data_IF_695633006962
#
_entry.id   IF_695633006962
#
_cell.length_a   1.000
_cell.length_b   1.000
_cell.length_c   1.000
_cell.angle_alpha   90.00
_cell.angle_beta   90.00
_cell.angle_gamma   90.00
#
_symmetry.space_group_name_H-M   'P 1'
#
loop_
_entity.id
_entity.type
_entity.pdbx_description
1 polymer ?
#
# COMPACT_ATOMS: atom_id res chain seq x y z
N UNK A 1 16.17 7.64 1.52
CA UNK A 1 14.88 6.41 0.50
C UNK A 1 15.62 6.02 -0.77
N UNK A 2 15.27 5.02 -0.85
CA UNK A 2 15.61 4.86 -2.60
C UNK A 2 13.98 4.68 -3.44
N UNK A 3 14.14 4.78 -4.67
CA UNK A 3 13.06 4.70 -5.80
C UNK A 3 12.42 3.98 -5.64
N UNK A 4 13.76 2.61 -5.81
CA UNK A 4 13.14 1.05 -5.94
C UNK A 4 12.18 0.40 -4.73
N UNK A 5 12.01 1.16 -3.81
CA UNK A 5 11.40 1.19 -2.69
C UNK A 5 9.79 1.47 -2.30
N UNK A 6 9.53 2.36 -3.53
CA UNK A 6 7.89 2.88 -3.58
C UNK A 6 7.35 1.49 -4.63
N UNK A 7 6.99 0.88 -4.05
CA UNK A 7 6.18 -0.63 -4.83
C UNK A 7 4.73 -0.63 -4.86
N UNK A 8 3.58 -0.53 -5.55
CA UNK A 8 2.45 -1.00 -6.31
C UNK A 8 1.46 -1.55 -5.50
N UNK A 9 1.32 -1.96 -4.51
CA UNK A 9 0.86 -2.82 -3.73
C UNK A 9 -0.73 -2.59 -4.20
N UNK A 10 -1.50 -1.41 -4.47
CA UNK A 10 -3.23 -1.35 -4.83
C UNK A 10 -2.86 -2.31 -6.03
N UNK A 11 -2.14 -2.07 -7.07
CA UNK A 11 -2.85 -2.97 -8.06
C UNK A 11 -3.12 -4.88 -7.75
N UNK A 12 -2.07 -4.87 -6.82
CA UNK A 12 -2.22 -6.85 -6.24
C UNK A 12 -3.60 -6.51 -5.47
N UNK A 13 -3.89 -5.96 -4.85
CA UNK A 13 -5.12 -5.86 -3.99
C UNK A 13 -6.54 -5.44 -5.06
N UNK A 14 -6.34 -4.85 -6.15
CA UNK A 14 -7.56 -4.62 -6.73
C UNK A 14 -7.24 -5.88 -7.84
N UNK A 15 -6.75 -6.00 -8.07
CA UNK A 15 -6.73 -7.68 -9.59
C UNK A 15 -6.46 -8.70 -8.59
N UNK A 16 -5.95 -9.58 -8.30
CA UNK A 16 -5.36 -10.93 -7.79
C UNK A 16 -6.00 -11.10 -6.56
N UNK A 17 -6.12 -10.25 -5.59
CA UNK A 17 -6.18 -10.58 -4.18
C UNK A 17 -7.53 -10.04 -3.77
N UNK A 18 -8.41 -10.04 -3.04
CA UNK A 18 -9.34 -9.68 -2.51
C UNK A 18 -9.70 -10.37 -0.87
N UNK A 19 -9.96 -9.88 -0.35
CA UNK A 19 -10.51 -9.79 1.53
C UNK A 19 -11.87 -10.60 1.10
N UNK A 20 -11.84 -11.94 1.70
CA UNK A 20 -12.36 -13.09 1.92
C UNK A 20 -13.56 -12.92 3.22
N UNK A 21 -15.01 -13.39 2.81
CA UNK A 21 -16.16 -13.33 4.00
C UNK A 21 -15.94 -14.90 4.98
N UNK A 22 -15.41 -15.50 4.00
CA UNK A 22 -15.22 -16.79 4.30
C UNK A 22 -13.96 -17.89 4.28
N UNK A 23 -13.64 -18.42 5.31
CA UNK A 23 -12.23 -18.81 5.13
C UNK A 23 -12.73 -20.75 4.24
N UNK A 24 -11.50 -20.95 4.36
CA UNK A 24 -11.18 -22.32 3.50
C UNK A 24 -12.21 -23.48 3.86
N UNK A 25 -12.27 -23.47 5.36
CA UNK A 25 -13.23 -24.58 5.72
C UNK A 25 -15.00 -24.07 6.08
N UNK A 26 -14.98 -23.11 5.02
CA UNK A 26 -16.78 -22.78 5.43
C UNK A 26 -16.79 -22.02 6.20
N UNK A 27 -16.51 -21.28 7.32
CA UNK A 27 -16.95 -20.64 8.71
C UNK A 27 -16.56 -19.50 8.16
N UNK A 28 -17.68 -18.24 8.62
CA UNK A 28 -17.46 -17.19 8.53
C UNK A 28 -16.50 -16.58 9.01
N UNK A 29 -15.97 -15.53 8.45
CA UNK A 29 -14.49 -14.62 8.40
C UNK A 29 -14.77 -13.10 9.14
N UNK A 30 -14.70 -12.95 10.63
CA UNK A 30 -15.14 -11.81 11.43
C UNK A 30 -13.64 -11.22 11.53
N UNK A 31 -13.46 -10.21 11.06
CA UNK A 31 -12.30 -9.38 11.42
C UNK A 31 -12.08 -8.74 12.98
N UNK A 32 -13.29 -8.53 13.94
CA UNK A 32 -12.91 -8.40 14.97
C UNK A 32 -12.65 -9.04 16.11
N UNK A 33 -12.87 -10.89 15.74
CA UNK A 33 -12.63 -12.34 16.36
C UNK A 33 -11.26 -12.32 16.26
N UNK A 34 -10.50 -11.87 15.59
CA UNK A 34 -8.98 -12.26 15.25
C UNK A 34 -7.67 -12.03 15.83
N UNK A 35 -7.78 -12.64 16.92
CA UNK A 35 -6.65 -12.46 17.81
C UNK A 35 -4.79 -12.68 17.22
N UNK A 36 -4.62 -13.67 16.43
CA UNK A 36 -4.01 -14.14 15.87
C UNK A 36 -3.32 -13.81 14.34
N UNK A 37 -2.72 -13.31 13.47
CA UNK A 37 -2.16 -13.29 12.53
C UNK A 37 -0.67 -13.75 11.97
N UNK A 38 -0.99 -14.38 10.41
CA UNK A 38 0.44 -15.03 10.28
C UNK A 38 0.54 -15.11 8.81
N UNK A 39 1.34 -14.52 7.76
CA UNK A 39 1.82 -14.86 6.93
C UNK A 39 3.62 -15.20 6.53
N UNK A 40 3.56 -15.90 5.60
CA UNK A 40 4.10 -16.84 4.82
C UNK A 40 4.52 -16.50 3.76
N UNK A 41 6.04 -16.48 3.23
CA UNK A 41 6.64 -15.55 2.57
C UNK A 41 6.37 -16.54 1.19
N UNK A 42 6.10 -17.65 1.23
CA UNK A 42 6.36 -19.22 0.36
C UNK A 42 4.49 -19.41 0.02
N UNK A 43 3.59 -18.63 0.57
CA UNK A 43 2.15 -18.17 0.86
C UNK A 43 1.48 -17.02 -0.01
N UNK A 44 2.32 -16.25 -0.19
CA UNK A 44 1.41 -14.73 -0.70
C UNK A 44 0.19 -14.73 -0.41
N UNK A 45 -1.04 -15.78 -1.20
CA UNK A 45 -2.09 -15.80 -1.24
C UNK A 45 -3.03 -16.18 0.10
N UNK A 46 -2.40 -16.72 0.93
CA UNK A 46 -3.30 -16.98 2.29
C UNK A 46 -2.60 -16.06 3.25
N UNK A 47 -3.57 -15.99 3.94
CA UNK A 47 -3.14 -15.55 5.54
C UNK A 47 -4.26 -16.65 6.77
N UNK A 48 -2.94 -16.66 7.46
CA UNK A 48 -3.38 -18.07 8.47
C UNK A 48 -3.64 -17.22 9.79
N UNK A 49 -4.85 -17.51 10.78
CA UNK A 49 -5.29 -16.95 11.90
C UNK A 49 -5.83 -17.60 12.56
N UNK A 50 -5.86 -16.77 13.73
CA UNK A 50 -6.40 -17.66 14.88
C UNK A 50 -7.59 -16.55 15.75
N UNK A 51 -8.70 -16.90 16.32
CA UNK A 51 -9.53 -16.21 16.97
C UNK A 51 -9.32 -16.26 18.47
N UNK A 52 -7.82 -16.72 18.96
CA UNK A 52 -7.12 -16.39 20.66
C UNK A 52 -6.17 -16.43 20.53
N UNK A 53 -5.29 -16.70 21.24
CA UNK A 53 -3.78 -16.43 21.94
C UNK A 53 -3.88 -18.07 21.89
N UNK A 54 -4.32 -19.22 21.88
CA UNK A 54 -3.63 -20.42 22.71
C UNK A 54 -2.97 -20.77 21.58
N UNK A 55 -1.38 -21.68 21.98
CA UNK A 55 -0.59 -21.96 20.89
C UNK A 55 -0.97 -23.43 20.49
N UNK A 56 -1.96 -24.19 21.39
CA UNK A 56 -2.22 -25.59 20.41
C UNK A 56 -3.38 -25.77 19.62
N UNK A 57 -4.05 -24.54 19.38
CA UNK A 57 -5.19 -24.68 17.97
C UNK A 57 -4.52 -24.07 17.32
N UNK A 58 -5.12 -24.88 15.74
CA UNK A 58 -4.43 -25.30 14.69
C UNK A 58 -4.85 -23.38 14.08
N UNK A 59 -4.00 -23.15 13.45
CA UNK A 59 -4.51 -21.90 12.10
C UNK A 59 -5.85 -22.27 11.20
N UNK A 60 -6.46 -21.48 11.37
CA UNK A 60 -7.33 -21.32 10.31
C UNK A 60 -6.95 -21.15 9.13
N UNK A 61 -7.06 -21.10 7.74
CA UNK A 61 -6.87 -20.14 6.68
C UNK A 61 -7.69 -19.75 5.78
N UNK A 62 -7.31 -18.20 5.40
CA UNK A 62 -8.14 -17.86 4.54
C UNK A 62 -7.30 -17.67 3.14
N UNK A 63 -8.07 -18.17 2.20
CA UNK A 63 -7.58 -17.75 0.95
C UNK A 63 -8.13 -16.25 0.36
N UNK A 64 -6.98 -15.67 0.00
CA UNK A 64 -7.52 -14.38 -0.76
C UNK A 64 -7.45 -14.22 -2.26
N UNK A 65 -6.84 -15.23 -2.91
CA UNK A 65 -7.16 -15.02 -4.09
C UNK A 65 -8.76 -15.05 -4.83
N UNK A 66 -8.70 -14.22 -5.79
CA UNK A 66 -9.76 -13.67 -6.58
C UNK A 66 -9.93 -15.16 -7.24
N UNK A 67 -11.76 -15.50 -7.39
CA UNK A 67 -12.25 -16.38 -7.87
C UNK A 67 -12.20 -16.48 -9.65
N UNK A 68 -11.50 -17.47 -10.21
CA UNK A 68 -12.10 -17.42 -11.78
C UNK A 68 -10.24 -16.80 -12.00
N UNK A 69 -9.33 -16.50 -11.49
CA UNK A 69 -8.16 -16.18 -11.87
C UNK A 69 -7.21 -17.09 -11.93
N UNK A 70 -6.39 -17.46 -12.71
CA UNK A 70 -5.26 -18.56 -13.16
C UNK A 70 -4.35 -17.78 -13.30
N UNK A 71 -2.85 -18.31 -12.99
CA UNK A 71 -1.70 -17.88 -13.25
C UNK A 71 -1.30 -16.84 -12.52
N UNK A 72 -1.29 -16.70 -11.70
CA UNK A 72 -1.12 -15.30 -10.36
C UNK A 72 0.37 -15.02 -10.59
N UNK A 73 0.77 -14.12 -11.36
CA UNK A 73 1.91 -13.51 -11.19
C UNK A 73 2.39 -12.51 -9.93
N UNK A 74 2.85 -12.53 -8.42
CA UNK A 74 2.86 -11.62 -7.96
C UNK A 74 4.06 -10.17 -8.07
N UNK A 75 4.56 -10.28 -8.92
CA UNK A 75 5.57 -9.09 -9.26
C UNK A 75 5.12 -7.48 -9.04
N UNK A 76 5.03 -7.21 -8.07
CA UNK A 76 5.75 -5.66 -7.33
C UNK A 76 6.52 -4.90 -8.29
N UNK A 77 5.69 -4.05 -8.63
CA UNK A 77 5.93 -2.92 -9.86
C UNK A 77 6.71 -2.12 -8.90
N UNK A 78 6.98 -1.08 -9.56
CA UNK A 78 7.33 0.32 -8.88
C UNK A 78 6.24 1.05 -8.78
N UNK A 79 6.04 1.81 -8.22
CA UNK A 79 5.06 2.39 -7.88
C UNK A 79 5.16 3.85 -8.89
N UNK A 80 6.41 4.26 -8.83
CA UNK A 80 6.94 5.71 -9.49
C UNK A 80 8.07 5.05 -10.11
N UNK A 81 8.42 5.71 -11.73
CA UNK A 81 9.57 4.92 -12.09
C UNK A 81 10.78 6.34 -11.62
N UNK A 82 10.47 7.51 -11.53
CA UNK A 82 10.75 8.93 -11.31
C UNK A 82 10.35 9.18 -9.74
N UNK A 83 11.04 10.16 -9.25
CA UNK A 83 10.84 11.20 -8.08
C UNK A 83 9.56 11.71 -8.27
N UNK A 84 8.25 11.73 -7.74
CA UNK A 84 7.46 13.03 -8.27
C UNK A 84 7.64 13.98 -8.26
N UNK A 85 6.97 14.83 -9.67
CA UNK A 85 7.13 16.41 -9.38
C UNK A 85 5.98 17.04 -8.51
N UNK A 86 6.16 18.30 -8.19
CA UNK A 86 5.47 18.89 -7.13
C UNK A 86 4.64 20.02 -8.21
N UNK A 87 3.31 20.41 -7.97
CA UNK A 87 2.72 21.63 -8.51
C UNK A 87 3.83 23.06 -8.65
N UNK A 88 3.75 23.88 -9.22
CA UNK A 88 4.75 24.69 -9.67
C UNK A 88 4.03 25.94 -8.08
N UNK A 89 3.04 26.21 -8.35
CA UNK A 89 2.89 27.26 -6.91
C UNK A 89 3.45 26.41 -5.71
N UNK A 90 2.96 25.01 -5.54
CA UNK A 90 3.63 24.42 -4.49
C UNK A 90 5.51 24.78 -4.12
N UNK A 91 6.14 24.23 -5.12
CA UNK A 91 7.28 24.74 -5.46
C UNK A 91 7.43 26.10 -4.90
N UNK A 92 6.76 26.91 -5.69
CA UNK A 92 7.11 28.75 -5.08
C UNK A 92 7.03 28.69 -3.31
N UNK A 93 6.31 27.78 -3.09
CA UNK A 93 5.48 28.34 -1.49
C UNK A 93 6.74 27.55 -0.56
N UNK A 94 7.71 26.26 -1.15
CA UNK A 94 8.28 25.91 -0.40
C UNK A 94 9.72 26.70 -0.62
N UNK A 95 9.87 27.07 -1.75
CA UNK A 95 11.28 28.35 -1.88
C UNK A 95 10.82 29.71 -0.97
N UNK A 96 9.58 30.37 -1.10
CA UNK A 96 9.77 31.76 -0.48
C UNK A 96 9.52 31.03 1.50
N UNK A 97 9.31 29.88 1.86
CA UNK A 97 9.82 29.29 2.87
C UNK A 97 11.11 28.57 3.81
N UNK A 98 11.94 29.39 2.35
CA UNK A 98 13.95 28.98 2.40
C UNK A 98 14.18 29.73 3.19
N UNK A 99 13.47 30.65 4.16
CA UNK A 99 14.49 31.75 4.92
C UNK A 99 13.93 31.00 6.52
N UNK A 100 13.17 30.56 6.61
CA UNK A 100 12.79 29.37 7.43
C UNK A 100 13.45 28.11 8.02
N UNK A 101 14.44 27.78 6.95
CA UNK A 101 14.70 26.14 6.73
C UNK A 101 16.63 26.25 6.78
N UNK A 102 17.11 25.53 7.77
CA UNK A 102 18.32 25.90 7.55
C UNK A 102 19.35 25.74 6.10
N UNK A 103 20.14 26.78 6.03
CA UNK A 103 20.66 27.12 4.47
C UNK A 103 21.23 25.30 3.78
N UNK A 104 21.74 24.40 4.56
CA UNK A 104 22.15 23.38 4.25
C UNK A 104 21.22 22.51 3.35
N UNK A 105 19.86 22.97 3.76
CA UNK A 105 18.43 22.16 3.10
C UNK A 105 18.22 22.50 1.87
N UNK A 106 18.48 23.84 1.61
CA UNK A 106 18.00 24.86 0.55
C UNK A 106 18.32 24.10 -0.98
N UNK A 107 19.13 23.47 -1.29
CA UNK A 107 19.32 23.30 -2.34
C UNK A 107 18.35 21.35 -2.78
N UNK A 108 18.29 21.13 -1.80
CA UNK A 108 17.13 19.74 -1.82
C UNK A 108 15.34 20.67 -2.23
N UNK A 109 15.40 21.35 -1.77
CA UNK A 109 14.13 22.38 -1.77
C UNK A 109 14.46 23.17 -3.79
N UNK A 110 15.40 23.03 -3.77
CA UNK A 110 15.75 23.85 -5.45
C UNK A 110 15.23 22.94 -6.21
N UNK A 111 15.89 21.90 -5.96
CA UNK A 111 15.94 20.66 -7.27
C UNK A 111 15.02 19.89 -6.93
N UNK A 112 13.70 20.41 -6.15
CA UNK A 112 12.63 19.60 -7.02
C UNK A 112 11.72 19.68 -8.12
N UNK A 113 11.47 18.90 -8.79
CA UNK A 113 11.24 18.47 -10.04
C UNK A 113 9.86 19.30 -10.00
N UNK A 114 9.05 20.28 -10.82
CA UNK A 114 8.06 20.95 -10.91
C UNK A 114 7.15 20.38 -12.10
N UNK A 115 5.57 20.00 -12.82
CA UNK A 115 4.84 20.32 -13.29
C UNK A 115 3.74 21.16 -13.42
N UNK A 116 3.00 21.60 -14.69
CA UNK A 116 1.88 22.53 -15.00
C UNK A 116 0.72 21.68 -14.24
N UNK A 117 0.74 20.44 -13.91
CA UNK A 117 -0.27 19.89 -13.73
C UNK A 117 -0.60 20.00 -12.03
N UNK A 118 -1.98 20.23 -11.55
CA UNK A 118 -2.26 19.10 -10.43
C UNK A 118 -1.26 18.14 -9.02
N UNK A 119 -1.03 18.55 -8.36
CA UNK A 119 -0.07 17.69 -7.55
C UNK A 119 -0.89 15.77 -8.03
N UNK A 120 -0.28 15.46 -8.46
CA UNK A 120 -0.67 13.40 -9.17
C UNK A 120 -1.05 13.06 -7.76
N UNK A 121 -0.90 13.57 -6.16
CA UNK A 121 -1.53 12.84 -5.47
C UNK A 121 -2.84 12.74 -5.56
N UNK A 122 -2.89 11.78 -6.16
CA UNK A 122 -4.25 10.93 -5.66
C UNK A 122 -4.78 10.63 -4.10
N UNK A 123 -5.07 11.17 -3.45
CA UNK A 123 -5.30 10.81 -2.10
C UNK A 123 -6.64 9.39 -2.40
N UNK A 124 -6.59 8.01 -2.28
CA UNK A 124 -7.59 7.29 -2.70
C UNK A 124 -8.97 7.75 -1.47
N UNK A 125 -8.46 8.19 0.46
CA UNK A 125 -9.21 7.96 0.70
C UNK A 125 -10.47 8.82 0.51
N UNK A 126 -10.18 10.40 0.25
CA UNK A 126 -10.43 11.40 -0.15
C UNK A 126 -11.65 11.42 -1.05
N UNK A 127 -12.05 10.65 -1.61
CA UNK A 127 -13.20 10.23 -2.75
C UNK A 127 -14.16 9.51 -2.48
N UNK A 128 -14.13 8.98 -0.70
CA UNK A 128 -15.69 8.76 -0.40
C UNK A 128 -16.28 9.61 0.44
N UNK A 129 -16.49 10.63 -0.33
CA UNK A 129 -17.61 11.56 0.17
C UNK A 129 -18.87 11.62 -0.83
N UNK A 130 -19.88 11.12 -0.90
CA UNK A 130 -20.69 11.24 -1.46
C UNK A 130 -21.88 10.53 -0.77
#
# INVERSE_FOLDING_TARGET
MKQNEFLNFAKIVKGPLVLRKVNEEGDKFLWHDISWVRYCASMISKMFYKTNLSEDEPFKTLNLIRRGTRNLEFALEQAYNEPLPISKEKKKDLIDLLPLIPDIYHDFYKNIKSNESEDLYYDPDLSESD
#
